data_IF_349013103294
#
_entry.id   IF_349013103294
#
_cell.length_a   1.000
_cell.length_b   1.000
_cell.length_c   1.000
_cell.angle_alpha   90.00
_cell.angle_beta   90.00
_cell.angle_gamma   90.00
#
_symmetry.space_group_name_H-M   'P 1'
#
loop_
_entity.id
_entity.type
_entity.pdbx_description
1 polymer ?
#
# COMPACT_ATOMS: atom_id res chain seq x y z
N UNK A 1 -17.18 -11.90 1.75
CA UNK A 1 -16.90 -10.65 1.23
C UNK A 1 -15.57 -11.31 -0.33
N UNK A 2 -16.28 -11.01 -1.77
CA UNK A 2 -15.02 -10.88 -2.37
C UNK A 2 -14.82 -9.44 -2.76
N UNK A 3 -13.29 -9.41 -2.49
CA UNK A 3 -12.61 -8.26 -2.56
C UNK A 3 -12.44 -7.85 -4.73
N UNK A 4 -12.39 -7.10 -4.83
CA UNK A 4 -11.87 -6.45 -6.35
C UNK A 4 -10.44 -7.34 -6.64
N UNK A 5 -10.30 -7.42 -8.05
CA UNK A 5 -8.54 -8.16 -7.92
C UNK A 5 -7.26 -6.53 -8.11
N UNK A 6 -8.63 -5.22 -8.72
CA UNK A 6 -7.43 -4.17 -8.17
C UNK A 6 -7.39 -3.62 -6.90
N UNK A 7 -8.70 -3.32 -5.55
CA UNK A 7 -8.40 -3.28 -4.54
C UNK A 7 -7.57 -4.17 -3.85
N UNK A 8 -7.59 -6.04 -4.08
CA UNK A 8 -6.40 -6.46 -3.37
C UNK A 8 -4.82 -5.84 -3.98
N UNK A 9 -4.46 -5.36 -5.36
CA UNK A 9 -2.99 -5.45 -5.65
C UNK A 9 -2.71 -3.88 -4.64
N UNK A 10 -3.98 -2.87 -4.79
CA UNK A 10 -3.74 -2.10 -4.03
C UNK A 10 -3.13 -2.05 -2.82
N UNK A 11 -4.36 -2.79 -2.02
CA UNK A 11 -4.15 -2.88 -0.73
C UNK A 11 -2.39 -3.70 -0.53
N UNK A 12 -2.40 -4.66 -1.27
CA UNK A 12 -1.63 -5.39 -1.30
C UNK A 12 0.18 -4.61 -0.75
N UNK A 13 0.15 -3.69 -2.13
CA UNK A 13 1.14 -2.66 -2.31
C UNK A 13 1.15 -1.56 -1.10
N UNK A 14 0.20 -1.52 -0.59
CA UNK A 14 0.07 -0.32 0.23
C UNK A 14 0.20 -0.86 2.13
N UNK A 15 -0.09 -2.09 1.96
CA UNK A 15 0.18 -2.91 3.63
C UNK A 15 1.78 -3.06 3.75
N UNK A 16 2.56 -3.12 2.29
CA UNK A 16 4.24 -3.59 2.87
C UNK A 16 4.78 -2.85 3.78
N UNK A 17 4.58 -1.57 3.36
CA UNK A 17 5.25 -0.34 4.82
C UNK A 17 4.99 -0.64 6.26
N UNK A 18 3.51 -1.21 6.48
CA UNK A 18 3.36 -1.88 7.73
C UNK A 18 3.25 -2.84 8.41
N UNK A 19 3.53 -4.04 7.58
CA UNK A 19 4.22 -5.32 7.22
C UNK A 19 4.94 -5.50 8.68
N UNK A 20 5.85 -4.98 9.22
CA UNK A 20 7.15 -4.88 10.08
C UNK A 20 6.25 -4.57 11.22
N UNK A 21 5.42 -3.10 11.47
CA UNK A 21 4.53 -3.43 12.22
C UNK A 21 3.77 -3.95 12.91
N UNK A 22 2.98 -4.76 11.82
CA UNK A 22 2.02 -6.18 11.90
C UNK A 22 2.86 -7.17 12.27
N UNK A 23 3.22 -7.35 11.72
CA UNK A 23 3.93 -8.93 11.87
C UNK A 23 4.99 -9.23 12.35
N UNK A 24 6.04 -7.93 12.36
CA UNK A 24 7.17 -8.16 13.26
C UNK A 24 8.17 -8.85 12.11
N UNK A 25 8.82 -9.80 12.90
CA UNK A 25 9.90 -10.69 12.23
C UNK A 25 8.98 -11.66 11.13
N UNK A 26 7.80 -11.45 10.84
CA UNK A 26 7.71 -12.41 9.73
C UNK A 26 7.08 -11.43 8.54
N UNK A 27 7.34 -10.46 8.73
CA UNK A 27 7.35 -9.46 7.77
C UNK A 27 8.08 -9.66 6.73
N UNK A 28 9.31 -9.83 6.77
CA UNK A 28 9.96 -9.79 5.37
C UNK A 28 9.40 -10.94 4.90
N UNK A 29 9.48 -12.31 5.42
CA UNK A 29 8.99 -13.12 4.57
C UNK A 29 7.80 -12.85 3.79
N UNK A 30 6.73 -12.27 4.52
CA UNK A 30 5.41 -11.94 4.20
C UNK A 30 5.68 -10.99 3.30
N UNK A 31 6.37 -9.66 3.22
CA UNK A 31 6.66 -9.28 2.08
C UNK A 31 7.40 -9.06 1.06
N UNK A 32 8.37 -10.25 1.44
CA UNK A 32 9.12 -10.79 0.22
C UNK A 32 7.94 -11.62 -0.88
N UNK A 33 7.02 -12.69 -0.28
CA UNK A 33 5.85 -12.94 -1.49
C UNK A 33 4.76 -11.95 -1.54
N UNK A 34 4.89 -10.95 -0.93
CA UNK A 34 3.77 -9.97 -1.82
C UNK A 34 4.93 -9.24 -2.77
N UNK A 35 6.00 -9.07 -2.68
CA UNK A 35 6.65 -8.52 -3.66
C UNK A 35 7.12 -9.42 -5.07
N UNK A 36 7.22 -10.90 -4.85
CA UNK A 36 7.09 -12.14 -5.53
C UNK A 36 5.81 -11.92 -6.59
N UNK A 37 4.25 -11.59 -6.28
CA UNK A 37 3.42 -12.10 -6.52
C UNK A 37 2.73 -11.07 -6.94
N UNK A 38 3.59 -8.97 -7.08
CA UNK A 38 3.21 -8.17 -7.00
C UNK A 38 4.35 -7.74 -8.73
N UNK A 39 5.07 -8.35 -8.48
CA UNK A 39 6.36 -8.62 -10.20
C UNK A 39 5.36 -9.31 -11.04
N UNK A 40 4.81 -10.47 -10.64
CA UNK A 40 4.17 -11.36 -11.79
C UNK A 40 2.57 -10.38 -12.02
N UNK A 41 2.32 -10.02 -11.44
CA UNK A 41 1.13 -8.95 -11.58
C UNK A 41 1.32 -8.22 -12.81
N UNK A 42 2.48 -7.35 -12.74
CA UNK A 42 3.02 -6.80 -13.32
C UNK A 42 3.52 -7.34 -14.70
N UNK A 43 3.49 -8.52 -14.85
CA UNK A 43 4.04 -9.49 -16.26
C UNK A 43 2.64 -9.82 -16.57
N UNK A 44 1.27 -9.09 -15.90
CA UNK A 44 0.49 -9.78 -16.65
C UNK A 44 -0.69 -10.89 -15.89
N UNK A 45 0.13 -11.54 -14.79
CA UNK A 45 -0.41 -12.75 -14.38
C UNK A 45 -1.64 -12.41 -13.32
N UNK A 46 -2.41 -13.23 -13.32
CA UNK A 46 -3.65 -13.12 -12.12
C UNK A 46 -3.39 -13.55 -11.18
N UNK A 47 -3.23 -13.02 -10.28
CA UNK A 47 -2.19 -13.41 -8.58
C UNK A 47 -3.33 -12.69 -7.61
N UNK A 48 -3.92 -11.97 -7.47
CA UNK A 48 -4.87 -11.61 -6.81
C UNK A 48 -5.73 -12.57 -5.98
N UNK A 49 -5.86 -13.61 -6.39
CA UNK A 49 -6.35 -14.58 -5.27
C UNK A 49 -5.50 -15.39 -4.27
N UNK A 50 -3.99 -15.28 -5.02
CA UNK A 50 -2.76 -15.59 -4.23
C UNK A 50 -2.41 -14.50 -2.94
N UNK A 51 -2.52 -13.63 -3.26
CA UNK A 51 -2.53 -12.16 -2.70
C UNK A 51 -3.29 -12.49 -1.47
N UNK A 52 -4.63 -12.38 -2.06
CA UNK A 52 -5.76 -12.60 -1.17
C UNK A 52 -5.58 -13.14 0.19
N UNK A 53 -5.11 -14.61 -0.20
CA UNK A 53 -4.71 -16.36 0.73
C UNK A 53 -3.90 -15.36 1.24
N UNK A 54 -2.87 -15.31 1.25
CA UNK A 54 -1.98 -14.93 1.97
C UNK A 54 -1.81 -13.28 2.69
N UNK A 55 -2.77 -12.52 2.71
CA UNK A 55 -3.14 -11.65 3.64
C UNK A 55 -4.47 -12.26 4.69
N UNK A 56 -5.08 -13.11 3.84
CA UNK A 56 -5.78 -13.77 4.74
C UNK A 56 -5.32 -14.76 6.04
N UNK A 57 -4.04 -15.39 5.73
CA UNK A 57 -3.40 -16.27 6.75
C UNK A 57 -2.67 -15.35 7.79
N UNK A 58 -2.73 -13.90 7.53
CA UNK A 58 -2.85 -12.97 8.87
C UNK A 58 -3.68 -12.18 9.26
N UNK A 59 -4.13 -12.10 10.92
CA UNK A 59 -5.36 -11.81 10.73
C UNK A 59 -5.38 -10.39 11.04
N UNK A 60 -4.09 -9.86 11.16
CA UNK A 60 -3.43 -8.73 11.00
C UNK A 60 -3.86 -8.05 9.82
N UNK A 61 -3.04 -8.82 8.96
CA UNK A 61 -2.94 -8.11 7.66
C UNK A 61 -4.27 -8.01 6.66
N UNK A 62 -4.90 -9.33 7.58
CA UNK A 62 -6.38 -9.02 6.69
C UNK A 62 -7.39 -7.98 7.48
N UNK A 63 -7.31 -7.50 8.88
CA UNK A 63 -7.90 -6.44 9.46
C UNK A 63 -7.16 -5.20 8.57
N UNK A 64 -6.04 -5.11 8.65
CA UNK A 64 -5.55 -4.12 7.97
C UNK A 64 -6.17 -3.46 6.56
N UNK A 65 -6.38 -4.66 5.54
CA UNK A 65 -7.05 -4.54 4.46
C UNK A 65 -8.32 -4.27 4.68
N UNK A 66 -9.32 -4.84 5.02
CA UNK A 66 -10.54 -4.23 5.41
C UNK A 66 -11.08 -2.71 5.67
N UNK A 67 -10.28 -2.18 6.79
CA UNK A 67 -10.17 -0.78 7.36
C UNK A 67 -9.39 -0.20 5.61
N UNK A 68 -8.35 -0.65 5.29
CA UNK A 68 -8.04 0.17 4.34
C UNK A 68 -9.12 0.72 3.31
N UNK A 69 -9.76 -0.34 2.54
CA UNK A 69 -10.88 -0.37 1.90
C UNK A 69 -12.26 -0.22 2.20
N UNK A 70 -12.71 -0.20 3.36
CA UNK A 70 -13.44 0.62 4.19
C UNK A 70 -13.24 2.50 3.75
N UNK A 71 -12.22 2.22 4.75
CA UNK A 71 -11.33 3.55 4.58
C UNK A 71 -11.79 4.52 2.53
N UNK A 72 -11.58 3.58 1.62
CA UNK A 72 -11.13 3.62 0.42
C UNK A 72 -13.03 4.22 -0.11
N UNK A 73 -13.44 3.27 0.27
CA UNK A 73 -15.16 3.04 -0.38
C UNK A 73 -16.12 4.49 0.62
N UNK A 74 -15.53 4.55 1.74
CA UNK A 74 -16.00 6.26 2.78
C UNK A 74 -15.62 7.22 1.66
N UNK A 75 -14.18 7.63 1.17
CA UNK A 75 -13.40 8.65 0.10
C UNK A 75 -14.07 8.61 -1.20
N UNK A 76 -14.97 7.72 -1.45
CA UNK A 76 -15.94 8.67 -2.90
C UNK A 76 -16.93 9.87 -2.50
N UNK A 77 -16.77 10.20 -1.25
CA UNK A 77 -17.41 11.88 -0.67
C UNK A 77 -16.34 12.29 -0.16
N UNK A 78 -15.25 12.27 0.24
CA UNK A 78 -14.27 13.40 1.01
C UNK A 78 -15.14 14.66 1.07
N UNK A 79 -15.41 14.85 1.51
CA UNK A 79 -15.67 16.77 1.70
C UNK A 79 -14.22 16.64 2.46
N UNK A 80 -13.55 17.43 2.97
CA UNK A 80 -12.76 17.90 3.65
C UNK A 80 -13.20 18.48 5.05
N UNK A 81 -13.02 18.16 6.21
CA UNK A 81 -13.86 18.38 7.57
C UNK A 81 -13.71 20.09 7.56
N UNK A 82 -14.63 20.57 8.23
CA UNK A 82 -14.31 22.07 8.36
C UNK A 82 -13.47 22.59 9.40
N UNK A 83 -12.65 22.77 9.59
CA UNK A 83 -11.84 23.12 11.16
C UNK A 83 -10.48 23.26 11.11
N UNK A 84 -9.39 22.42 10.12
CA UNK A 84 -8.28 22.34 10.14
C UNK A 84 -7.54 22.81 9.05
N UNK A 85 -6.90 23.92 9.38
CA UNK A 85 -6.03 24.84 8.48
C UNK A 85 -4.60 23.93 8.00
N UNK A 86 -4.74 23.39 6.60
CA UNK A 86 -3.40 23.03 6.36
C UNK A 86 -3.81 21.87 5.50
N UNK A 87 -4.48 21.50 4.11
CA UNK A 87 -3.89 20.87 3.36
C UNK A 87 -3.03 20.19 3.28
N UNK A 88 -1.87 19.91 4.07
CA UNK A 88 -0.70 19.14 3.82
C UNK A 88 -1.37 17.70 3.05
N UNK A 89 -1.22 18.07 1.53
CA UNK A 89 -1.32 17.06 0.60
C UNK A 89 -0.16 15.97 0.97
N UNK A 90 -0.77 14.60 1.11
CA UNK A 90 0.31 13.77 2.00
C UNK A 90 0.60 13.33 0.70
N UNK A 91 2.33 13.32 0.66
CA UNK A 91 3.09 12.91 -0.46
C UNK A 91 3.11 11.69 -0.21
N UNK A 92 2.65 11.60 -1.89
CA UNK A 92 2.72 10.18 -2.31
C UNK A 92 3.85 9.79 -3.16
N UNK A 93 4.39 8.51 -2.65
CA UNK A 93 5.69 8.26 -2.51
C UNK A 93 5.18 6.57 -3.75
N UNK A 94 5.80 6.54 -5.05
CA UNK A 94 5.30 4.78 -5.59
C UNK A 94 6.87 4.58 -5.78
N UNK A 95 7.18 3.23 -5.94
CA UNK A 95 8.63 2.59 -6.72
C UNK A 95 8.38 2.77 -8.06
N UNK A 96 9.13 3.33 -9.18
CA UNK A 96 9.37 3.72 -10.19
C UNK A 96 8.69 1.72 -11.12
N UNK A 97 8.45 0.91 -10.13
CA UNK A 97 8.74 -0.30 -10.47
C UNK A 97 6.92 -0.55 -10.26
N UNK A 98 6.42 0.41 -9.62
CA UNK A 98 4.77 0.22 -9.35
C UNK A 98 4.47 -0.68 -8.05
N UNK A 99 5.62 -1.19 -7.53
CA UNK A 99 5.32 -2.51 -6.34
C UNK A 99 5.52 -2.01 -5.37
N UNK A 100 5.49 -0.37 -4.49
CA UNK A 100 5.46 -0.17 -3.29
C UNK A 100 4.38 1.12 -3.42
N UNK A 101 4.19 1.49 -2.65
CA UNK A 101 3.25 2.40 -2.36
C UNK A 101 3.12 3.37 -0.57
N UNK A 102 3.44 4.49 -0.96
CA UNK A 102 3.80 5.10 0.53
C UNK A 102 3.24 6.31 0.82
N UNK A 103 2.60 7.04 1.62
CA UNK A 103 1.80 7.89 1.78
C UNK A 103 2.33 9.04 3.00
N UNK A 104 3.35 9.93 2.97
CA UNK A 104 3.92 11.01 3.89
C UNK A 104 3.01 11.29 4.28
N UNK A 105 2.49 11.18 5.40
CA UNK A 105 1.47 11.87 6.72
C UNK A 105 2.22 13.41 7.44
N UNK A 106 3.28 13.15 7.62
CA UNK A 106 4.09 14.57 8.15
C UNK A 106 5.32 14.31 7.49
N UNK A 107 6.06 15.39 7.08
CA UNK A 107 7.55 15.55 6.31
C UNK A 107 8.26 15.46 7.43
N UNK A 108 8.51 15.00 8.59
CA UNK A 108 9.64 14.75 9.30
C UNK A 108 9.66 12.79 9.37
N UNK A 109 8.92 12.50 9.34
CA UNK A 109 9.42 10.82 8.81
C UNK A 109 9.91 10.69 7.91
N UNK A 110 10.76 9.95 7.81
CA UNK A 110 12.05 9.09 6.55
C UNK A 110 11.15 8.59 5.70
N UNK A 111 10.94 8.24 4.68
CA UNK A 111 10.84 8.02 3.41
C UNK A 111 11.30 6.48 3.32
N UNK A 112 10.54 5.56 3.72
CA UNK A 112 11.42 4.38 4.05
C UNK A 112 11.29 3.54 2.26
N UNK A 113 12.53 3.14 2.09
CA UNK A 113 12.93 2.65 0.23
C UNK A 113 11.72 1.58 0.20
N UNK A 114 11.33 1.46 -0.97
CA UNK A 114 10.82 0.13 -1.57
C UNK A 114 12.16 -1.25 -1.20
N UNK A 115 11.72 -2.08 -0.54
CA UNK A 115 12.66 -2.88 0.17
C UNK A 115 13.19 -3.83 -1.23
N UNK A 116 12.63 -4.51 -2.70
CA UNK A 116 12.57 -4.46 -3.89
C UNK A 116 13.18 -3.99 -4.94
N UNK A 117 13.04 -2.62 -4.67
CA UNK A 117 13.33 -1.93 -5.48
C UNK A 117 14.14 -0.51 -5.27
N UNK A 118 14.66 -0.57 -4.09
CA UNK A 118 15.14 0.93 -3.67
C UNK A 118 14.57 2.23 -3.36
N UNK A 119 14.83 3.16 -4.15
CA UNK A 119 14.13 4.16 -3.96
C UNK A 119 12.79 4.34 -4.28
N UNK A 120 11.81 5.29 -3.51
CA UNK A 120 10.74 5.45 -3.63
C UNK A 120 10.81 6.62 -4.18
N UNK A 121 9.92 7.30 -5.45
CA UNK A 121 9.98 8.59 -6.27
C UNK A 121 8.58 9.29 -6.16
N UNK A 122 8.19 10.38 -5.69
CA UNK A 122 7.15 11.21 -5.28
C UNK A 122 6.08 10.87 -6.51
N UNK A 123 5.01 10.74 -6.50
CA UNK A 123 4.23 10.80 -7.57
C UNK A 123 3.14 11.79 -7.48
N UNK A 124 3.68 12.92 -8.47
CA UNK A 124 3.02 14.08 -8.48
C UNK A 124 4.02 14.86 -9.29
N UNK A 125 5.53 14.93 -8.89
CA UNK A 125 6.60 16.18 -9.40
C UNK A 125 6.65 15.81 -10.63
N UNK A 126 5.99 16.92 -11.99
CA UNK A 126 5.99 17.07 -13.26
C UNK A 126 6.63 18.16 -12.92
N UNK A 127 8.12 18.05 -12.83
CA UNK A 127 9.45 19.02 -13.21
C UNK A 127 8.53 19.53 -14.41
N UNK A 128 8.51 20.98 -14.48
CA UNK A 128 8.80 21.86 -15.47
C UNK A 128 9.59 22.96 -15.21
#
# INVERSE_FOLDING_TARGET
MAFKPDDVLEGARCIRPYLPDLLGAAAVECDRQLADLLAQAQQGQAVDGQILTLLKSHPKTLQWLKEFLASKASSKGYEPLPGSSGAIAAQKYVCPQGDYVWYQRSAGIPVPTCPTHGELQPFGESRS
#
